data_IF_202247045860
#
_entry.id   IF_202247045860
#
_cell.length_a   1.000
_cell.length_b   1.000
_cell.length_c   1.000
_cell.angle_alpha   90.00
_cell.angle_beta   90.00
_cell.angle_gamma   90.00
#
_symmetry.space_group_name_H-M   'P 1'
#
loop_
_entity.id
_entity.type
_entity.pdbx_description
1 polymer ?
#
# COMPACT_ATOMS: atom_id res chain seq x y z
N UNK A 1 -11.21 1.04 26.18
CA UNK A 1 -10.34 0.31 26.27
C UNK A 1 -10.69 -0.97 25.66
N UNK A 2 -10.46 -0.63 24.00
CA UNK A 2 -10.75 -1.35 22.93
C UNK A 2 -9.55 -2.09 22.29
N UNK A 3 -9.87 -3.44 21.90
CA UNK A 3 -8.61 -4.49 21.56
C UNK A 3 -7.93 -3.85 19.97
N UNK A 4 -6.80 -3.29 20.10
CA UNK A 4 -5.80 -3.10 18.98
C UNK A 4 -5.92 -4.99 18.06
N UNK A 5 -6.91 -4.62 17.52
CA UNK A 5 -7.29 -5.67 16.08
C UNK A 5 -6.73 -5.51 14.66
N UNK A 6 -5.28 -5.91 14.25
CA UNK A 6 -4.99 -5.07 12.93
C UNK A 6 -4.94 -6.72 12.39
N UNK A 7 -5.37 -6.73 11.28
CA UNK A 7 -4.47 -7.68 10.49
C UNK A 7 -3.24 -7.97 10.05
N UNK A 8 -2.54 -8.53 10.98
CA UNK A 8 -1.28 -8.42 11.31
C UNK A 8 -1.50 -10.46 10.72
N UNK A 9 -0.47 -10.59 9.77
CA UNK A 9 0.29 -12.14 9.72
C UNK A 9 -0.51 -12.92 10.42
N UNK A 10 -1.68 -13.61 10.07
CA UNK A 10 -2.29 -14.62 10.81
C UNK A 10 -2.55 -15.63 9.58
N UNK A 11 -1.27 -16.81 9.62
CA UNK A 11 -0.62 -17.62 10.70
C UNK A 11 0.86 -17.22 10.45
N UNK A 12 1.44 -17.92 11.34
CA UNK A 12 3.13 -18.31 11.05
C UNK A 12 3.40 -17.17 11.90
N UNK A 13 4.11 -16.81 13.30
CA UNK A 13 5.28 -16.38 13.49
C UNK A 13 6.02 -17.31 12.74
N UNK A 14 6.77 -16.82 11.84
CA UNK A 14 8.17 -17.59 11.41
C UNK A 14 8.84 -18.07 12.76
N UNK A 15 9.44 -19.12 12.60
CA UNK A 15 10.23 -18.99 13.92
C UNK A 15 11.44 -18.06 14.46
N UNK A 16 11.84 -16.81 13.44
CA UNK A 16 12.33 -16.00 13.25
C UNK A 16 12.30 -14.53 14.34
N UNK A 17 10.77 -14.61 14.52
CA UNK A 17 10.12 -13.48 15.56
C UNK A 17 10.55 -11.86 15.39
N UNK A 18 9.92 -12.16 13.76
CA UNK A 18 10.33 -10.75 13.54
C UNK A 18 8.42 -9.52 14.30
N UNK A 19 9.03 -8.60 14.74
CA UNK A 19 8.22 -7.35 15.36
C UNK A 19 7.57 -6.50 14.11
N UNK A 20 6.12 -6.40 14.08
CA UNK A 20 5.90 -5.25 13.51
C UNK A 20 6.45 -4.12 13.00
N UNK A 21 7.38 -3.46 14.07
CA UNK A 21 8.23 -2.78 13.64
C UNK A 21 9.08 -2.92 12.46
N UNK A 22 9.76 -4.30 12.67
CA UNK A 22 10.82 -4.52 11.96
C UNK A 22 10.00 -4.92 10.66
N UNK A 23 8.86 -5.00 10.27
CA UNK A 23 8.48 -5.30 8.99
C UNK A 23 8.28 -3.84 8.49
N UNK A 24 7.63 -3.09 9.19
CA UNK A 24 7.15 -1.39 8.65
C UNK A 24 8.53 -0.86 8.48
N UNK A 25 10.03 -1.41 8.98
CA UNK A 25 11.26 -0.80 8.92
C UNK A 25 12.25 -1.19 7.79
N UNK A 26 11.50 -2.18 7.03
CA UNK A 26 11.81 -2.65 5.61
C UNK A 26 11.01 -2.67 4.52
N UNK A 27 9.69 -2.19 4.79
CA UNK A 27 8.89 -2.15 3.61
C UNK A 27 9.31 -0.82 3.24
N UNK A 28 9.38 -0.85 1.52
CA UNK A 28 9.34 0.48 0.83
C UNK A 28 8.54 0.97 0.57
N UNK A 29 7.21 0.65 0.69
CA UNK A 29 5.60 0.91 0.47
C UNK A 29 4.82 0.49 1.60
N UNK A 30 4.14 1.51 2.24
CA UNK A 30 2.96 1.09 3.06
C UNK A 30 1.89 1.99 2.31
N UNK A 31 0.47 1.28 2.95
CA UNK A 31 -0.71 1.04 2.05
C UNK A 31 -1.86 1.23 3.71
N UNK A 32 -1.82 2.56 3.86
CA UNK A 32 -2.70 2.94 5.20
C UNK A 32 -4.58 2.77 4.34
N UNK A 33 -5.17 1.47 4.84
CA UNK A 33 -6.31 1.64 4.52
C UNK A 33 -7.24 1.79 5.28
N UNK A 34 -8.74 2.15 5.13
CA UNK A 34 -9.54 2.66 5.96
C UNK A 34 -10.46 1.19 6.61
N UNK A 35 -10.37 -0.06 5.86
CA UNK A 35 -11.09 -1.07 6.37
C UNK A 35 -10.25 -2.31 6.19
N UNK A 36 -10.36 -3.21 7.05
CA UNK A 36 -9.67 -4.45 7.33
C UNK A 36 -10.22 -5.77 6.64
N UNK A 37 -9.47 -6.27 5.96
CA UNK A 37 -9.97 -7.66 5.26
C UNK A 37 -9.97 -8.76 6.42
N UNK A 38 -11.34 -9.46 5.72
CA UNK A 38 -11.56 -11.24 6.14
C UNK A 38 -9.81 -11.87 6.14
N UNK A 39 -9.49 -11.79 7.48
CA UNK A 39 -8.00 -13.25 7.45
C UNK A 39 -8.36 -14.12 6.44
N UNK A 40 -7.18 -14.47 5.45
CA UNK A 40 -7.61 -16.23 4.82
C UNK A 40 -7.77 -17.20 5.66
N UNK A 41 -8.01 -18.48 5.29
CA UNK A 41 -7.75 -19.42 6.06
C UNK A 41 -6.36 -19.85 5.91
N UNK A 42 -5.52 -20.66 7.37
CA UNK A 42 -4.58 -21.07 6.76
C UNK A 42 -4.67 -22.35 5.79
N UNK A 43 -5.02 -22.96 5.55
CA UNK A 43 -4.84 -24.18 4.72
C UNK A 43 -4.99 -23.37 3.36
N UNK A 44 -5.94 -22.48 2.86
CA UNK A 44 -6.25 -21.76 1.36
C UNK A 44 -4.61 -20.99 1.22
N UNK A 45 -4.12 -20.62 2.53
CA UNK A 45 -2.80 -19.52 2.23
C UNK A 45 -1.80 -21.10 1.75
N UNK A 46 -1.43 -21.88 2.43
CA UNK A 46 -0.75 -22.55 2.01
C UNK A 46 -0.41 -23.38 0.92
N UNK A 47 -1.87 -23.44 0.29
CA UNK A 47 -2.70 -24.39 -1.33
C UNK A 47 -2.05 -22.83 -1.88
N UNK A 48 -2.40 -21.56 -2.48
CA UNK A 48 -2.05 -20.97 -3.37
C UNK A 48 -1.49 -19.35 -3.18
N UNK A 49 -1.05 -19.20 -2.00
CA UNK A 49 -0.54 -18.57 -1.28
C UNK A 49 -1.51 -17.38 -0.83
N UNK A 50 -0.79 -16.28 -0.11
CA UNK A 50 -1.44 -15.65 1.15
C UNK A 50 -2.43 -14.27 0.00
N UNK A 51 -1.85 -13.56 -0.86
CA UNK A 51 -2.75 -12.87 -1.78
C UNK A 51 -3.72 -13.37 -2.25
N UNK A 52 -3.54 -14.90 -2.90
CA UNK A 52 -4.87 -14.93 -3.30
C UNK A 52 -5.62 -15.99 -2.83
N UNK A 53 -5.43 -16.39 -1.51
CA UNK A 53 -6.37 -16.34 -0.48
C UNK A 53 -7.26 -15.41 0.27
N UNK A 54 -6.27 -14.38 0.36
CA UNK A 54 -6.88 -13.09 0.84
C UNK A 54 -7.77 -12.39 -0.31
N UNK A 55 -7.93 -12.43 -1.83
CA UNK A 55 -9.03 -12.56 -2.75
C UNK A 55 -9.78 -13.29 -2.58
N UNK A 56 -9.84 -14.61 -2.16
CA UNK A 56 -10.66 -15.74 -2.42
C UNK A 56 -11.45 -15.21 -1.06
N UNK A 57 -11.06 -14.99 -0.17
CA UNK A 57 -11.80 -15.20 1.07
C UNK A 57 -12.77 -13.37 0.96
N UNK A 58 -12.08 -12.01 0.11
CA UNK A 58 -12.82 -11.15 0.51
C UNK A 58 -13.74 -10.58 -0.89
N UNK A 59 -13.41 -11.54 -1.34
CA UNK A 59 -13.74 -11.29 -3.20
C UNK A 59 -13.27 -9.77 -4.00
N UNK A 60 -14.05 -9.80 -4.63
CA UNK A 60 -14.04 -8.87 -6.00
C UNK A 60 -13.30 -6.90 -5.70
N UNK A 61 -13.68 -6.59 -4.38
CA UNK A 61 -12.88 -5.48 -3.74
C UNK A 61 -11.60 -5.91 -3.27
N UNK A 62 -11.24 -6.50 -2.64
CA UNK A 62 -9.63 -6.71 -2.26
C UNK A 62 -9.00 -7.08 -3.77
N UNK A 63 -10.01 -7.76 -4.49
CA UNK A 63 -8.61 -8.10 -5.87
C UNK A 63 -8.10 -6.94 -6.40
N UNK A 64 -9.02 -5.92 -6.16
CA UNK A 64 -8.94 -4.53 -7.38
C UNK A 64 -7.71 -3.71 -6.38
N UNK A 65 -8.08 -4.12 -5.10
CA UNK A 65 -6.95 -3.32 -3.86
C UNK A 65 -5.93 -3.54 -4.27
N UNK A 66 -5.91 -4.96 -4.44
CA UNK A 66 -4.52 -5.86 -4.36
C UNK A 66 -3.57 -5.55 -5.75
N UNK A 67 -4.46 -5.35 -6.52
CA UNK A 67 -3.96 -5.32 -7.99
C UNK A 67 -3.35 -3.71 -8.58
N UNK A 68 -4.45 -2.93 -7.76
CA UNK A 68 -3.77 -1.29 -8.08
C UNK A 68 -2.60 -1.22 -7.14
N UNK A 69 -2.81 -1.99 -5.87
CA UNK A 69 -1.19 -1.63 -5.39
C UNK A 69 -0.04 -2.34 -6.04
N UNK A 70 -0.28 -3.40 -6.36
CA UNK A 70 0.75 -4.09 -7.08
C UNK A 70 1.10 -3.53 -8.36
N UNK A 71 0.58 -2.84 -9.09
CA UNK A 71 0.74 -1.67 -10.11
C UNK A 71 1.72 -0.41 -9.92
N UNK A 72 0.68 -0.13 -8.65
CA UNK A 72 1.70 1.09 -8.50
C UNK A 72 3.23 0.84 -8.04
N UNK A 73 3.43 -0.24 -7.40
CA UNK A 73 4.58 -0.33 -6.34
C UNK A 73 5.77 -1.29 -7.34
N UNK A 74 5.13 -2.23 -8.36
CA UNK A 74 5.59 -2.45 -9.56
C UNK A 74 7.06 -1.97 -10.25
N UNK A 75 8.18 -2.51 -10.01
CA UNK A 75 9.09 -1.96 -10.79
C UNK A 75 9.28 -1.80 -12.39
N UNK A 76 9.08 -2.83 -12.76
CA UNK A 76 8.24 -2.60 -14.25
C UNK A 76 6.61 -3.19 -14.36
N UNK A 77 5.68 -2.22 -14.72
CA UNK A 77 4.42 -2.46 -15.27
C UNK A 77 4.23 -3.68 -15.44
N UNK A 78 4.51 -4.20 -16.71
CA UNK A 78 4.63 -5.74 -16.91
C UNK A 78 4.70 -6.79 -15.96
N UNK A 79 5.20 -6.84 -15.26
CA UNK A 79 5.42 -7.52 -14.05
C UNK A 79 4.28 -7.82 -12.80
N UNK A 80 3.39 -6.77 -12.98
CA UNK A 80 2.69 -6.18 -11.68
C UNK A 80 1.91 -7.84 -11.32
N UNK A 81 1.87 -8.69 -12.08
CA UNK A 81 0.45 -9.97 -11.69
C UNK A 81 1.96 -10.87 -10.65
N UNK A 82 2.79 -10.81 -11.18
CA UNK A 82 3.40 -12.16 -10.26
C UNK A 82 3.96 -10.62 -8.95
N UNK A 83 4.28 -9.53 -9.39
CA UNK A 83 4.54 -9.06 -8.33
C UNK A 83 3.39 -8.55 -7.46
N UNK A 84 1.92 -8.54 -7.06
CA UNK A 84 0.77 -8.57 -6.75
C UNK A 84 0.87 -10.00 -5.76
N UNK A 85 1.37 -11.22 -6.37
CA UNK A 85 1.13 -12.42 -5.45
C UNK A 85 2.47 -12.50 -4.40
N UNK A 86 3.38 -11.63 -4.80
CA UNK A 86 4.38 -11.53 -3.37
C UNK A 86 4.89 -10.14 -3.29
N UNK A 87 4.40 -9.05 -3.20
CA UNK A 87 4.86 -7.86 -2.65
C UNK A 87 4.60 -7.85 -1.23
N UNK A 88 3.34 -8.37 -0.30
CA UNK A 88 2.80 -8.25 0.88
C UNK A 88 4.11 -9.40 1.78
N UNK A 89 5.09 -10.91 1.21
CA UNK A 89 6.25 -11.07 1.85
C UNK A 89 7.53 -10.36 1.40
N UNK A 90 7.09 -9.18 1.15
CA UNK A 90 8.81 -8.61 1.01
C UNK A 90 8.63 -7.08 1.00
N UNK A 91 8.30 -5.78 0.10
CA UNK A 91 8.75 -5.04 -0.19
C UNK A 91 6.95 -4.01 0.75
N UNK A 92 6.47 -4.58 0.82
CA UNK A 92 4.89 -3.97 0.64
C UNK A 92 4.23 -4.06 2.03
N UNK A 93 4.16 -3.15 2.77
CA UNK A 93 3.11 -3.45 4.21
C UNK A 93 1.44 -2.72 4.01
N UNK A 94 0.35 -3.56 4.74
CA UNK A 94 -0.74 -3.04 4.87
C UNK A 94 -0.64 -2.55 6.28
N UNK A 95 -1.14 -1.44 6.85
CA UNK A 95 -1.89 -1.36 7.95
C UNK A 95 -2.72 -0.68 7.96
N UNK A 96 -3.89 -0.05 8.96
CA UNK A 96 -5.41 0.45 9.15
C UNK A 96 -5.26 1.23 10.25
N UNK A 97 -3.93 1.88 10.84
CA UNK A 97 -4.30 2.94 11.56
C UNK A 97 -2.79 4.18 10.72
N UNK A 98 -2.83 5.52 11.37
CA UNK A 98 -1.91 6.08 10.97
C UNK A 98 -0.60 6.26 12.15
N UNK A 99 -1.07 5.68 13.19
CA UNK A 99 -0.28 6.02 14.67
C UNK A 99 1.74 5.48 14.37
N UNK A 100 2.04 4.49 13.64
CA UNK A 100 3.09 4.29 13.43
C UNK A 100 3.71 4.34 12.23
N UNK A 101 3.29 5.32 11.41
CA UNK A 101 3.79 5.92 9.61
C UNK A 101 4.74 6.85 9.62
N UNK A 102 4.25 7.85 10.57
CA UNK A 102 5.15 9.67 10.89
C UNK A 102 6.84 9.31 10.24
N UNK A 103 7.40 8.07 11.20
CA UNK A 103 9.00 7.74 11.05
C UNK A 103 9.53 7.22 10.24
N UNK A 104 8.60 6.83 9.23
CA UNK A 104 8.98 5.67 8.19
C UNK A 104 9.29 6.50 6.84
N UNK A 105 10.91 5.60 7.06
CA UNK A 105 11.51 6.52 5.42
C UNK A 105 10.53 5.40 4.24
N UNK A 106 9.89 4.60 4.22
CA UNK A 106 8.95 4.04 3.14
C UNK A 106 7.80 4.75 2.98
N UNK A 107 7.72 4.78 1.81
CA UNK A 107 7.07 5.64 0.55
C UNK A 107 5.37 5.25 1.65
N UNK A 108 4.61 6.26 1.62
CA UNK A 108 3.46 5.84 2.64
C UNK A 108 2.04 6.00 1.85
N UNK A 109 1.13 5.73 1.46
CA UNK A 109 0.31 5.80 0.78
C UNK A 109 -1.29 5.73 1.65
N UNK A 110 -2.12 6.65 1.79
CA UNK A 110 -3.10 7.09 2.66
C UNK A 110 -4.34 6.69 2.00
N UNK A 111 -5.09 5.64 2.11
CA UNK A 111 -5.99 5.52 1.13
C UNK A 111 -7.26 5.67 1.40
N UNK A 112 -7.87 6.64 0.07
CA UNK A 112 -9.67 7.12 0.81
C UNK A 112 -9.48 8.61 2.02
N UNK A 113 -10.51 8.74 1.91
CA UNK A 113 -10.59 10.28 2.62
C UNK A 113 -10.75 9.80 4.19
N UNK A 114 -10.73 8.92 4.89
CA UNK A 114 -10.67 8.30 6.20
C UNK A 114 -9.70 9.19 7.40
N UNK A 115 -8.65 9.06 6.64
CA UNK A 115 -7.14 9.73 7.42
C UNK A 115 -6.95 10.82 7.29
N UNK A 116 -8.08 12.07 6.79
CA UNK A 116 -7.58 13.29 6.20
C UNK A 116 -8.00 13.95 7.23
N UNK A 117 -8.23 13.84 8.16
CA UNK A 117 -8.78 14.88 9.40
C UNK A 117 -6.94 14.78 10.49
N UNK A 118 -6.18 13.43 10.22
CA UNK A 118 -5.26 12.73 11.07
C UNK A 118 -4.17 13.01 10.65
N UNK A 119 -4.17 13.18 9.67
CA UNK A 119 -2.61 13.25 8.46
C UNK A 119 -3.38 14.38 7.53
N UNK A 120 -3.34 15.92 7.46
CA UNK A 120 -3.98 16.23 5.89
C UNK A 120 -3.08 16.39 5.38
N UNK A 121 -3.75 16.86 4.36
CA UNK A 121 -2.96 17.27 3.12
C UNK A 121 -2.15 18.56 2.88
N UNK A 122 -0.89 18.37 2.75
CA UNK A 122 -0.01 19.96 2.47
C UNK A 122 -0.41 20.71 1.68
N UNK A 123 -0.37 21.71 2.09
CA UNK A 123 -0.71 23.21 1.01
C UNK A 123 -0.01 22.88 -0.42
N UNK A 124 1.30 22.31 -0.44
CA UNK A 124 2.29 22.31 -1.35
C UNK A 124 2.36 20.85 -2.06
N UNK A 125 1.33 20.17 -1.65
CA UNK A 125 1.30 18.52 -2.15
C UNK A 125 0.72 18.70 -3.86
N UNK A 126 1.68 18.41 -4.53
CA UNK A 126 1.80 18.24 -6.06
C UNK A 126 0.21 17.44 -6.19
N UNK A 127 -0.67 17.96 -7.02
CA UNK A 127 -1.96 17.03 -7.34
C UNK A 127 -1.72 16.53 -8.80
N UNK A 128 -2.18 15.18 -8.74
CA UNK A 128 -2.09 14.42 -9.94
C UNK A 128 -3.55 13.81 -9.97
N UNK A 129 -4.14 14.01 -11.42
CA UNK A 129 -5.59 13.48 -11.98
C UNK A 129 -6.09 14.62 -12.16
N UNK A 130 -7.18 14.44 -13.21
CA UNK A 130 -8.30 15.68 -13.04
C UNK A 130 -9.39 15.26 -12.12
N UNK A 131 -10.09 14.23 -13.06
CA UNK A 131 -11.38 13.80 -12.20
C UNK A 131 -11.24 13.04 -10.86
N UNK A 132 -10.34 12.35 -10.63
CA UNK A 132 -9.92 11.40 -9.87
C UNK A 132 -8.27 11.95 -9.47
N UNK A 133 -8.39 12.44 -8.12
CA UNK A 133 -7.24 13.49 -7.58
C UNK A 133 -6.77 12.46 -6.54
N UNK A 134 -4.91 12.27 -6.91
CA UNK A 134 -4.47 12.20 -5.92
C UNK A 134 -3.25 13.43 -5.52
N UNK A 135 -2.70 13.59 -4.41
CA UNK A 135 -1.64 14.40 -3.74
C UNK A 135 -0.43 14.21 -3.31
N UNK A 136 0.73 14.23 -3.26
CA UNK A 136 2.04 13.85 -3.48
C UNK A 136 3.09 14.80 -2.76
N UNK A 137 3.57 14.83 -1.60
CA UNK A 137 4.06 15.53 -0.66
C UNK A 137 5.24 14.53 -0.73
N UNK A 138 6.44 14.40 -1.30
CA UNK A 138 7.88 13.64 -1.45
C UNK A 138 7.44 12.29 -1.28
N UNK A 139 7.53 11.38 0.17
CA UNK A 139 7.01 10.24 0.17
C UNK A 139 5.55 9.83 0.79
N UNK A 140 5.37 10.97 0.92
CA UNK A 140 3.58 10.75 1.09
C UNK A 140 2.29 11.39 0.24
N UNK A 141 1.75 9.85 0.22
CA UNK A 141 0.65 10.15 -0.93
C UNK A 141 -0.88 10.00 -0.45
N UNK A 142 -1.64 10.93 -0.66
CA UNK A 142 -3.09 10.57 -0.33
C UNK A 142 -3.62 10.80 -1.52
N UNK A 143 -4.20 9.45 -1.23
CA UNK A 143 -5.25 9.09 -3.24
C UNK A 143 -6.31 9.09 -2.33
N UNK A 144 -7.39 8.09 -3.76
CA UNK A 144 -8.91 7.87 -3.98
C UNK A 144 -8.90 6.52 -3.32
N UNK A 145 -9.57 5.63 -3.22
CA UNK A 145 -9.98 4.14 -2.56
C UNK A 145 -9.55 3.74 -3.75
N UNK A 146 -8.76 2.67 -3.59
CA UNK A 146 -8.20 1.83 -4.46
C UNK A 146 -9.00 0.74 -4.76
N UNK A 147 -10.35 0.91 -5.95
CA UNK A 147 -11.02 0.91 -6.49
C UNK A 147 -11.37 1.42 -8.03
N UNK A 148 -11.04 0.93 -9.63
CA UNK A 148 -11.07 1.30 -11.28
C UNK A 148 -12.07 2.22 -10.65
N UNK A 149 -13.36 2.75 -10.46
CA UNK A 149 -14.15 3.78 -10.41
C UNK A 149 -13.61 5.16 -9.59
N UNK A 150 -13.13 4.97 -8.68
CA UNK A 150 -11.75 6.08 -8.01
C UNK A 150 -10.68 6.65 -8.16
N UNK A 151 -10.17 5.36 -9.28
CA UNK A 151 -8.51 5.03 -9.32
C UNK A 151 -8.61 4.36 -11.05
N UNK A 152 -8.51 5.50 -11.48
CA UNK A 152 -8.41 4.68 -13.05
C UNK A 152 -6.92 4.31 -13.80
N UNK A 153 -7.06 3.67 -14.72
CA UNK A 153 -5.41 3.05 -15.19
C UNK A 153 -4.45 4.83 -15.33
N UNK A 154 -5.09 6.19 -15.66
CA UNK A 154 -4.40 6.78 -16.18
C UNK A 154 -4.28 7.80 -15.24
N UNK A 155 -4.45 7.58 -13.53
CA UNK A 155 -4.48 8.01 -12.42
C UNK A 155 -3.21 7.20 -11.72
N UNK A 156 -3.07 5.60 -12.27
CA UNK A 156 -2.17 4.75 -11.53
C UNK A 156 -0.36 5.20 -12.63
N UNK A 157 -1.19 5.84 -13.86
CA UNK A 157 0.25 5.73 -14.91
C UNK A 157 1.05 7.57 -14.20
N UNK A 158 0.00 8.22 -14.18
CA UNK A 158 0.74 9.72 -13.60
C UNK A 158 1.22 9.20 -12.16
N UNK A 159 0.83 8.67 -11.54
CA UNK A 159 1.48 8.64 -9.94
C UNK A 159 2.78 7.68 -10.34
N UNK A 160 2.75 6.72 -11.29
CA UNK A 160 4.15 5.90 -11.13
C UNK A 160 5.18 7.14 -11.37
N UNK A 161 4.55 7.95 -12.66
CA UNK A 161 5.53 8.84 -12.96
C UNK A 161 6.39 9.88 -12.27
N UNK A 162 5.08 10.40 -11.49
CA UNK A 162 5.89 11.31 -11.04
C UNK A 162 6.38 10.73 -9.44
N UNK A 163 6.11 9.26 -9.28
CA UNK A 163 6.77 8.86 -8.05
C UNK A 163 8.30 8.38 -8.85
N UNK A 164 8.78 8.09 -9.86
CA UNK A 164 9.64 7.80 -10.72
C UNK A 164 10.53 9.41 -10.80
N UNK A 165 10.28 10.68 -10.71
CA UNK A 165 10.77 11.60 -10.90
C UNK A 165 11.40 12.48 -10.04
N UNK A 166 10.46 12.01 -8.66
CA UNK A 166 11.04 12.28 -7.53
C UNK A 166 12.69 11.66 -6.89
N UNK A 167 12.29 10.29 -7.61
CA UNK A 167 13.53 9.09 -7.17
C UNK A 167 14.91 10.17 -7.45
N UNK A 168 14.45 10.34 -9.13
CA UNK A 168 16.10 10.84 -10.22
C UNK A 168 15.97 12.48 -9.40
N UNK A 169 15.18 13.07 -9.05
CA UNK A 169 15.77 14.49 -8.81
C UNK A 169 16.35 14.45 -6.92
N UNK A 170 16.05 13.21 -6.31
CA UNK A 170 16.70 12.83 -5.35
C UNK A 170 18.09 12.59 -5.20
N UNK A 171 18.15 11.82 -6.46
CA UNK A 171 19.54 10.97 -6.59
C UNK A 171 20.59 12.26 -7.02
N UNK A 172 20.12 13.07 -7.93
CA UNK A 172 20.78 14.45 -8.55
C UNK A 172 21.72 15.04 -7.55
N UNK A 173 20.94 15.62 -6.55
CA UNK A 173 21.52 16.47 -5.56
C UNK A 173 22.23 15.99 -4.29
N UNK A 174 22.17 14.32 -4.44
CA UNK A 174 23.34 13.77 -3.59
C UNK A 174 24.45 13.37 -3.91
N UNK A 175 24.79 13.40 -5.27
CA UNK A 175 26.23 13.49 -6.01
C UNK A 175 26.76 14.97 -5.93
#
# INVERSE_FOLDING_TARGET
MGEQKVVTRMTHLDASGISMSKMLERAEYVFVLPNQPIAPEEGAVQRQGYVAALIEANGNHWRKIMTIMAKLTAVELTHWRQWRDEMLNTKVAVVFSSDAIASLSARVFFVGNGFREQVPVPAEANVLGERHRAFMAGRRIWCPYLDYRQFPNVLIDELRLSMHNQNMESACFMS
#
